data_IF_567937884957
#
_entry.id   IF_567937884957
#
_cell.length_a   1.000
_cell.length_b   1.000
_cell.length_c   1.000
_cell.angle_alpha   90.00
_cell.angle_beta   90.00
_cell.angle_gamma   90.00
#
_symmetry.space_group_name_H-M   'P 1'
#
loop_
_entity.id
_entity.type
_entity.pdbx_description
1 polymer ?
#
# COMPACT_ATOMS: atom_id res chain seq x y z
N UNK A 1 13.78 6.70 1.41
CA UNK A 1 13.52 7.15 2.66
C UNK A 1 15.03 7.81 2.80
N UNK A 2 15.13 9.27 3.46
CA UNK A 2 16.08 10.12 3.10
C UNK A 2 16.50 10.35 4.85
N UNK A 3 15.53 9.55 5.57
CA UNK A 3 16.03 9.53 7.33
C UNK A 3 16.46 8.20 7.35
N UNK A 4 17.76 8.07 8.19
CA UNK A 4 17.78 6.59 8.58
C UNK A 4 17.21 6.06 9.61
N UNK A 5 16.60 6.35 10.71
CA UNK A 5 15.62 6.18 11.02
C UNK A 5 14.48 6.19 11.03
N UNK A 6 14.19 6.00 9.44
CA UNK A 6 12.88 5.88 8.95
C UNK A 6 12.37 4.79 8.21
N UNK A 7 11.74 3.91 8.68
CA UNK A 7 11.34 2.35 8.19
C UNK A 7 9.57 2.26 8.14
N UNK A 8 9.20 1.68 6.97
CA UNK A 8 8.48 0.99 6.91
C UNK A 8 7.40 0.57 7.87
N UNK A 9 6.22 0.40 8.94
CA UNK A 9 5.39 0.00 9.04
C UNK A 9 4.25 -0.44 8.79
N UNK A 10 3.47 -0.16 7.46
CA UNK A 10 2.51 -0.83 6.87
C UNK A 10 2.29 0.03 5.93
N UNK A 11 0.95 -0.40 5.11
CA UNK A 11 0.60 0.56 4.16
C UNK A 11 -0.92 0.02 4.13
N UNK A 12 -1.67 1.35 3.69
CA UNK A 12 -2.68 1.37 3.06
C UNK A 12 -3.39 1.96 2.03
N UNK A 13 -4.31 1.58 1.18
CA UNK A 13 -5.12 2.33 0.06
C UNK A 13 -6.55 1.87 -0.27
N UNK A 14 -6.55 2.27 -1.88
CA UNK A 14 -8.10 1.84 -2.17
C UNK A 14 -8.40 0.77 -2.97
N UNK A 15 -8.86 -0.31 -2.96
CA UNK A 15 -8.53 -1.00 -4.84
C UNK A 15 -10.05 -0.80 -4.84
N UNK A 16 -10.53 -0.65 -6.45
CA UNK A 16 -10.95 -0.13 -7.22
C UNK A 16 -11.16 -0.26 -8.40
N UNK A 17 -12.37 0.61 -9.23
CA UNK A 17 -12.57 0.20 -10.67
C UNK A 17 -11.25 1.61 -11.04
N UNK A 18 -10.70 0.98 -11.98
CA UNK A 18 -9.21 1.74 -12.55
C UNK A 18 -9.93 2.89 -13.92
N UNK A 19 -10.15 4.26 -13.55
CA UNK A 19 -10.81 5.09 -14.34
C UNK A 19 -10.53 4.72 -15.80
N UNK A 20 -11.24 5.09 -17.07
CA UNK A 20 -10.88 4.63 -17.97
C UNK A 20 -10.50 3.16 -19.03
N UNK A 21 -10.40 2.57 -17.78
CA UNK A 21 -10.42 1.10 -18.25
C UNK A 21 -11.32 -0.04 -17.49
N UNK A 22 -12.31 0.21 -18.80
CA UNK A 22 -13.43 -0.92 -18.60
C UNK A 22 -13.45 -2.13 -18.09
N UNK A 23 -13.83 -1.62 -16.68
CA UNK A 23 -14.71 -2.57 -15.66
C UNK A 23 -13.12 -3.80 -15.17
N UNK A 24 -11.92 -2.64 -15.12
CA UNK A 24 -11.21 -3.49 -14.97
C UNK A 24 -10.81 -3.07 -13.33
N UNK A 25 -10.18 -3.92 -12.23
CA UNK A 25 -9.76 -3.52 -10.50
C UNK A 25 -8.63 -4.28 -10.49
N UNK A 26 -8.12 -2.91 -9.96
CA UNK A 26 -6.79 -2.79 -9.07
C UNK A 26 -6.73 -2.01 -7.82
N UNK A 27 -5.94 -1.67 -7.27
CA UNK A 27 -5.42 -1.17 -6.81
C UNK A 27 -5.40 0.05 -6.91
N UNK A 28 -5.98 1.21 -6.69
CA UNK A 28 -6.27 2.66 -7.21
C UNK A 28 -5.51 3.74 -6.36
N UNK A 29 -5.16 3.33 -4.98
CA UNK A 29 -4.53 4.12 -4.33
C UNK A 29 -3.35 3.43 -3.43
N UNK A 30 -2.55 4.47 -2.88
CA UNK A 30 -1.49 3.53 -1.88
C UNK A 30 -0.61 4.47 -0.90
N UNK A 31 -0.80 4.30 0.58
CA UNK A 31 -0.16 4.67 1.45
C UNK A 31 1.29 4.14 2.03
N UNK A 32 2.24 4.56 2.46
CA UNK A 32 2.77 4.12 3.07
C UNK A 32 3.02 4.51 4.73
N UNK A 33 2.80 3.72 5.34
CA UNK A 33 2.85 4.14 6.83
C UNK A 33 4.54 4.24 7.08
N UNK A 34 4.73 4.99 7.35
CA UNK A 34 6.55 4.85 8.46
C UNK A 34 6.37 5.24 10.30
N UNK A 35 7.53 4.92 10.16
CA UNK A 35 7.54 4.94 12.21
C UNK A 35 7.09 6.81 12.25
N UNK A 36 7.64 7.46 11.21
CA UNK A 36 7.75 8.85 11.64
C UNK A 36 6.54 9.74 10.67
N UNK A 37 6.20 9.13 9.29
CA UNK A 37 5.06 9.89 8.55
C UNK A 37 4.66 8.83 7.88
N UNK A 38 3.24 9.59 7.15
CA UNK A 38 2.72 8.97 5.90
C UNK A 38 3.00 9.17 5.00
N UNK A 39 2.98 8.68 3.50
CA UNK A 39 3.71 8.74 2.24
C UNK A 39 3.01 8.86 1.31
N UNK A 40 2.36 9.47 0.70
CA UNK A 40 1.06 8.97 -0.35
C UNK A 40 0.00 10.27 0.34
N UNK A 41 -1.40 9.85 0.10
CA UNK A 41 -1.87 8.67 -1.65
C UNK A 41 -1.16 8.63 -3.06
N UNK A 42 -0.47 7.78 -3.42
CA UNK A 42 -0.01 7.94 -4.83
C UNK A 42 -0.93 7.20 -5.30
N UNK A 43 -1.91 7.48 -6.45
CA UNK A 43 -3.04 7.00 -7.39
C UNK A 43 -4.34 7.88 -6.64
N UNK A 44 -5.63 7.81 -7.00
CA UNK A 44 -6.72 8.35 -6.76
C UNK A 44 -7.14 7.46 -5.28
N UNK A 45 -8.24 7.92 -4.73
CA UNK A 45 -8.64 7.07 -3.50
C UNK A 45 -10.56 7.33 -3.78
N UNK A 46 -10.08 6.89 -5.37
CA UNK A 46 -11.54 6.43 -6.14
C UNK A 46 -12.15 4.82 -5.99
N UNK A 47 -12.35 4.34 -4.80
CA UNK A 47 -12.07 2.73 -4.75
C UNK A 47 -13.60 2.59 -3.67
N UNK A 48 -14.13 1.78 -3.59
CA UNK A 48 -15.23 1.31 -3.16
C UNK A 48 -14.99 0.67 -1.67
N UNK A 49 -13.41 -0.31 -1.18
CA UNK A 49 -13.14 -0.90 -0.52
C UNK A 49 -11.66 -0.20 -0.27
N UNK A 50 -11.58 0.38 1.23
CA UNK A 50 -10.14 0.66 1.53
C UNK A 50 -9.68 -0.78 2.27
N UNK A 51 -8.40 -0.71 2.23
CA UNK A 51 -7.36 -1.44 2.97
C UNK A 51 -6.44 -1.22 4.11
N UNK A 52 -5.93 -1.73 4.72
CA UNK A 52 -4.80 -1.51 5.49
C UNK A 52 -3.95 -2.66 6.02
N UNK A 53 -2.69 -2.29 6.14
CA UNK A 53 -2.41 -3.35 7.01
C UNK A 53 -2.57 -3.29 8.27
N UNK A 54 -2.46 -4.94 8.90
CA UNK A 54 -2.57 -4.75 10.28
C UNK A 54 -1.37 -4.30 11.22
N UNK A 55 -1.78 -3.53 12.36
CA UNK A 55 -0.91 -2.73 13.24
C UNK A 55 -0.08 -4.33 13.80
N UNK A 56 1.07 -4.28 13.30
CA UNK A 56 2.03 -4.84 14.35
C UNK A 56 3.61 -4.56 14.73
N UNK A 57 3.89 -4.79 15.66
CA UNK A 57 5.46 -4.48 16.55
C UNK A 57 6.57 -4.75 15.53
N UNK A 58 6.84 -3.86 14.61
CA UNK A 58 7.51 -4.32 13.71
C UNK A 58 7.87 -3.29 12.57
N UNK A 59 8.68 -3.35 11.40
CA UNK A 59 9.34 -2.95 10.58
C UNK A 59 8.57 -3.72 9.29
N UNK A 60 8.22 -3.40 7.92
CA UNK A 60 8.05 -3.91 6.67
C UNK A 60 9.71 -4.27 6.28
N UNK A 61 10.24 -5.04 6.08
CA UNK A 61 11.24 -5.85 5.17
C UNK A 61 11.25 -6.17 3.78
N UNK A 62 9.83 -6.52 3.58
CA UNK A 62 9.42 -6.94 1.91
C UNK A 62 8.36 -6.73 1.18
N UNK A 63 7.86 -6.76 0.16
CA UNK A 63 7.05 -6.58 -0.29
C UNK A 63 6.20 -7.78 -1.28
N UNK A 64 5.40 -8.54 -1.28
CA UNK A 64 5.04 -9.29 -2.59
C UNK A 64 3.73 -8.51 -2.97
N UNK A 65 2.99 -9.45 -4.28
CA UNK A 65 1.82 -9.32 -4.77
C UNK A 65 1.84 -9.66 -5.93
N UNK A 66 0.55 -8.81 -6.57
CA UNK A 66 0.38 -9.50 -8.34
C UNK A 66 0.01 -8.55 -8.64
N UNK A 67 0.32 -8.20 -10.10
CA UNK A 67 0.62 -7.48 -10.91
C UNK A 67 0.01 -8.23 -12.17
N UNK A 68 -1.22 -7.17 -12.75
CA UNK A 68 -1.41 -7.78 -14.85
C UNK A 68 -0.74 -6.08 -15.35
N UNK A 69 -1.84 -5.60 -16.15
CA UNK A 69 -1.96 -3.92 -16.45
C UNK A 69 -1.53 -3.20 -15.12
N UNK A 70 -1.97 -3.28 -14.10
CA UNK A 70 -2.04 -2.66 -13.24
C UNK A 70 -1.14 -3.19 -11.98
N UNK A 71 -1.79 -2.85 -10.80
CA UNK A 71 -1.12 -3.51 -9.49
C UNK A 71 -2.78 -4.28 -8.51
N UNK A 72 -2.36 -5.32 -8.63
CA UNK A 72 -4.27 -5.84 -8.47
C UNK A 72 -4.22 -6.74 -7.07
N UNK A 73 -2.99 -6.84 -6.46
CA UNK A 73 -2.68 -6.75 -4.70
C UNK A 73 -1.58 -6.94 -4.30
N UNK A 74 -1.34 -6.21 -2.96
CA UNK A 74 0.33 -6.13 -2.47
C UNK A 74 -0.36 -6.38 -1.02
N UNK A 75 1.00 -7.38 -0.81
CA UNK A 75 1.07 -7.25 0.50
C UNK A 75 2.70 -7.11 1.38
N UNK A 76 2.74 -7.47 2.58
CA UNK A 76 3.72 -6.90 3.30
C UNK A 76 4.62 -7.94 4.12
N UNK A 77 5.82 -8.01 4.15
CA UNK A 77 7.01 -9.17 4.94
C UNK A 77 7.06 -8.35 6.23
N UNK A 78 6.24 -8.65 7.52
CA UNK A 78 7.28 -7.88 8.45
C UNK A 78 8.15 -8.85 9.14
N UNK A 79 9.37 -7.49 9.82
CA UNK A 79 10.05 -8.42 10.88
C UNK A 79 9.60 -7.83 11.92
N UNK A 80 9.00 -8.33 13.25
CA UNK A 80 8.90 -8.26 14.67
C UNK A 80 9.95 -7.80 15.41
N UNK A 81 9.53 -7.00 16.37
CA UNK A 81 11.38 -6.31 17.11
C UNK A 81 11.17 -7.87 18.26
#
# INVERSE_FOLDING_TARGET
MDDKDEFIIGVSGFYGLVEGYKGLKAIVSISFHTNKRIHGPYGEELGARCFCSTPSPGKVVGFHGRKNAFLNAIGVHMENF
#
